data_IF_539666041733
#
_entry.id   IF_539666041733
#
_cell.length_a   1.000
_cell.length_b   1.000
_cell.length_c   1.000
_cell.angle_alpha   90.00
_cell.angle_beta   90.00
_cell.angle_gamma   90.00
#
_symmetry.space_group_name_H-M   'P 1'
#
loop_
_entity.id
_entity.type
_entity.pdbx_description
1 polymer ?
#
# COMPACT_ATOMS: atom_id res chain seq x y z
N UNK A 1 19.40 -0.34 -23.45
CA UNK A 1 19.42 -2.07 -23.60
C UNK A 1 17.97 -2.60 -23.28
N UNK A 2 17.86 -3.90 -24.12
CA UNK A 2 16.56 -4.20 -23.96
C UNK A 2 16.73 -5.20 -22.30
N UNK A 3 15.74 -4.51 -21.36
CA UNK A 3 15.67 -5.16 -19.82
C UNK A 3 15.74 -6.16 -19.99
N UNK A 4 16.05 -7.33 -19.94
CA UNK A 4 15.84 -8.92 -19.61
C UNK A 4 15.58 -9.35 -18.17
N UNK A 5 14.07 -9.37 -18.81
CA UNK A 5 13.12 -10.35 -17.15
C UNK A 5 13.38 -11.99 -17.04
N UNK A 6 14.16 -11.91 -15.80
CA UNK A 6 14.19 -13.94 -15.11
C UNK A 6 12.49 -13.79 -14.35
N UNK A 7 11.43 -14.68 -14.52
CA UNK A 7 10.71 -15.36 -13.74
C UNK A 7 10.96 -16.06 -13.01
N UNK A 8 11.05 -15.67 -11.79
CA UNK A 8 11.04 -16.22 -10.50
C UNK A 8 10.58 -17.63 -10.17
N UNK A 9 9.04 -17.54 -10.24
CA UNK A 9 7.85 -18.38 -9.56
C UNK A 9 6.66 -17.85 -10.90
N UNK A 10 5.78 -18.47 -10.46
CA UNK A 10 4.38 -18.30 -10.99
C UNK A 10 3.40 -18.88 -9.89
N UNK A 11 1.77 -19.06 -10.42
CA UNK A 11 0.91 -19.10 -9.75
C UNK A 11 0.53 -18.36 -8.30
N UNK A 12 1.12 -16.84 -8.30
CA UNK A 12 0.80 -16.36 -7.66
C UNK A 12 -0.36 -15.39 -7.44
N UNK A 13 -1.32 -15.08 -6.68
CA UNK A 13 -3.19 -14.83 -6.54
C UNK A 13 -2.89 -13.11 -6.34
N UNK A 14 -2.81 -12.06 -7.60
CA UNK A 14 -2.62 -11.05 -7.11
C UNK A 14 -1.49 -10.41 -6.21
N UNK A 15 0.12 -10.69 -6.88
CA UNK A 15 1.46 -10.69 -5.74
C UNK A 15 1.08 -8.88 -5.58
N UNK A 16 1.52 -8.53 -4.29
CA UNK A 16 1.55 -7.07 -4.04
C UNK A 16 2.47 -7.13 -2.68
N UNK A 17 3.47 -5.86 -2.56
CA UNK A 17 4.18 -5.46 -1.75
C UNK A 17 5.28 -5.95 -1.18
N UNK A 18 6.08 -6.13 -2.44
CA UNK A 18 7.25 -7.24 -2.51
C UNK A 18 8.48 -6.40 -1.49
N UNK A 19 8.39 -7.46 -0.72
CA UNK A 19 10.17 -7.18 0.28
C UNK A 19 11.57 -8.44 -0.36
N UNK A 20 12.19 -7.58 -0.92
CA UNK A 20 13.55 -8.39 -0.98
C UNK A 20 14.09 -8.51 0.47
N UNK A 21 14.53 -9.28 0.49
CA UNK A 21 15.11 -10.27 1.96
C UNK A 21 17.05 -10.00 1.54
N UNK A 22 17.91 -10.16 2.42
CA UNK A 22 19.04 -10.61 2.43
C UNK A 22 19.30 -11.60 2.13
N UNK A 23 18.78 -12.71 2.53
CA UNK A 23 19.38 -13.86 1.73
C UNK A 23 19.11 -14.05 0.08
N UNK A 24 17.94 -13.28 -0.58
CA UNK A 24 17.85 -12.89 -2.07
C UNK A 24 16.11 -13.52 -1.95
N UNK A 25 15.82 -14.22 -0.93
CA UNK A 25 14.43 -14.52 -0.75
C UNK A 25 13.21 -13.19 -1.09
N UNK A 26 11.98 -13.77 -1.56
CA UNK A 26 11.19 -11.68 -1.78
C UNK A 26 9.93 -12.53 -0.64
N UNK A 27 10.27 -11.39 0.55
CA UNK A 27 8.12 -11.52 1.38
C UNK A 27 7.05 -10.37 0.30
N UNK A 28 6.01 -11.22 0.42
CA UNK A 28 5.05 -10.42 -0.51
C UNK A 28 3.67 -10.73 0.00
N UNK A 29 2.58 -10.19 -0.29
CA UNK A 29 1.30 -10.78 0.03
C UNK A 29 0.78 -11.46 -1.46
N UNK A 30 -0.26 -11.59 -1.32
CA UNK A 30 -1.35 -12.58 -2.46
C UNK A 30 -2.41 -12.03 -2.23
N UNK A 31 -3.43 -10.71 -2.26
CA UNK A 31 -4.70 -10.07 -2.36
C UNK A 31 -5.23 -11.07 -2.29
N UNK A 32 -5.97 -11.91 -3.11
CA UNK A 32 -6.39 -12.37 -3.73
C UNK A 32 -6.84 -14.24 -3.54
N UNK A 33 -5.76 -14.23 -2.75
CA UNK A 33 -5.38 -15.57 -1.71
C UNK A 33 -5.63 -15.39 -0.42
N UNK A 34 -5.54 -13.90 0.38
CA UNK A 34 -4.88 -13.65 1.66
C UNK A 34 -3.94 -13.91 2.44
N UNK A 35 -2.89 -14.15 1.53
CA UNK A 35 -1.96 -14.65 2.26
C UNK A 35 -0.43 -13.35 1.95
N UNK A 36 0.44 -13.81 3.73
CA UNK A 36 1.77 -13.39 3.38
C UNK A 36 2.63 -14.67 2.36
N UNK A 37 3.10 -14.69 1.70
CA UNK A 37 4.03 -15.64 1.25
C UNK A 37 5.42 -15.29 1.21
N UNK A 38 6.23 -15.90 1.02
CA UNK A 38 8.04 -16.11 0.80
C UNK A 38 7.92 -16.68 -0.44
N UNK A 39 8.66 -16.31 -1.70
CA UNK A 39 9.36 -17.23 -2.38
C UNK A 39 10.79 -16.98 -2.65
N UNK A 40 11.20 -18.13 -2.89
CA UNK A 40 12.45 -18.80 -2.62
C UNK A 40 13.09 -18.32 -3.91
N UNK A 41 14.92 -18.24 -3.55
CA UNK A 41 15.34 -17.43 -4.90
C UNK A 41 15.28 -19.14 -6.40
N UNK A 42 15.09 -20.48 -5.89
CA UNK A 42 15.05 -21.51 -6.37
C UNK A 42 13.65 -21.84 -7.21
N UNK A 43 12.15 -20.73 -6.60
CA UNK A 43 11.07 -20.04 -7.01
C UNK A 43 9.82 -20.95 -6.14
N UNK A 44 10.32 -21.83 -5.14
CA UNK A 44 9.68 -22.20 -4.32
C UNK A 44 8.66 -21.47 -3.27
N UNK A 45 7.96 -21.47 -2.87
CA UNK A 45 6.94 -20.86 -1.91
C UNK A 45 6.49 -21.44 -0.57
N UNK A 46 6.25 -20.60 0.38
CA UNK A 46 5.93 -21.18 1.48
C UNK A 46 4.93 -20.13 2.19
N UNK A 47 3.83 -20.28 2.89
CA UNK A 47 3.07 -19.63 3.29
C UNK A 47 3.14 -18.88 4.31
N UNK A 48 3.61 -17.97 5.32
CA UNK A 48 4.03 -17.37 6.40
C UNK A 48 3.12 -17.19 7.39
N UNK A 49 1.66 -16.74 6.45
CA UNK A 49 0.67 -16.64 7.33
C UNK A 49 -0.49 -16.57 6.26
N UNK A 50 -1.74 -16.86 7.20
CA UNK A 50 -2.97 -16.44 6.36
C UNK A 50 -4.19 -15.32 6.52
N UNK A 51 -3.61 -14.41 6.17
CA UNK A 51 -4.68 -13.40 6.69
C UNK A 51 -5.75 -12.87 6.51
N UNK A 52 -6.28 -13.23 5.46
CA UNK A 52 -7.83 -13.31 5.23
C UNK A 52 -7.72 -11.71 4.35
N UNK A 53 -9.03 -11.50 4.39
CA UNK A 53 -9.60 -10.16 3.47
C UNK A 53 -8.59 -9.96 2.30
N UNK A 54 -7.72 -9.04 2.45
CA UNK A 54 -7.46 -8.43 1.19
C UNK A 54 -5.83 -7.63 1.83
N UNK A 55 -5.16 -8.78 1.62
CA UNK A 55 -3.25 -7.61 2.14
C UNK A 55 -3.02 -7.51 1.23
N UNK A 56 -2.49 -5.87 1.17
CA UNK A 56 -2.16 -4.89 -0.29
C UNK A 56 -0.88 -4.59 -0.27
N UNK A 57 -0.32 -3.97 0.28
CA UNK A 57 0.90 -3.32 0.91
C UNK A 57 1.66 -4.07 2.19
N UNK A 58 3.23 -4.50 1.79
CA UNK A 58 3.44 -4.73 3.01
C UNK A 58 4.78 -4.07 3.49
N UNK A 59 5.28 -4.08 4.61
CA UNK A 59 6.89 -3.53 5.17
C UNK A 59 7.16 -4.28 6.56
N UNK A 60 8.39 -4.34 6.41
CA UNK A 60 9.25 -4.82 7.82
C UNK A 60 9.68 -3.29 9.06
N UNK A 61 9.20 -3.94 9.83
CA UNK A 61 9.12 -2.86 10.93
C UNK A 61 10.73 -2.90 11.34
N UNK A 62 10.60 -2.07 12.50
CA UNK A 62 12.13 -1.96 13.24
C UNK A 62 12.33 -2.90 14.16
N UNK A 63 11.14 -4.06 14.59
CA UNK A 63 10.84 -5.22 15.56
C UNK A 63 11.40 -6.21 14.57
N UNK A 64 11.45 -5.88 13.42
CA UNK A 64 11.60 -7.63 12.28
C UNK A 64 10.51 -8.20 11.96
N UNK A 65 9.19 -7.61 12.35
CA UNK A 65 8.05 -7.89 11.61
C UNK A 65 7.32 -7.73 10.69
N UNK A 66 7.09 -8.09 9.93
CA UNK A 66 5.80 -7.46 8.22
C UNK A 66 5.04 -6.68 8.90
N UNK A 67 4.58 -5.49 8.88
CA UNK A 67 3.08 -4.96 8.63
C UNK A 67 3.02 -4.71 7.46
N UNK A 68 1.71 -5.14 7.24
CA UNK A 68 0.50 -5.37 6.21
C UNK A 68 -0.79 -4.41 6.16
N UNK A 69 -0.94 -3.62 5.48
CA UNK A 69 -2.33 -3.06 4.88
C UNK A 69 -3.48 -4.42 4.49
N UNK A 70 -4.37 -4.45 5.14
CA UNK A 70 -5.68 -5.06 4.82
C UNK A 70 -6.45 -4.53 4.43
N UNK A 71 -7.18 -4.65 2.83
CA UNK A 71 -8.19 -3.59 2.57
C UNK A 71 -9.28 -4.57 2.58
N UNK A 72 -9.40 -5.53 3.26
CA UNK A 72 -10.43 -6.23 3.67
C UNK A 72 -11.23 -7.23 2.60
N UNK A 73 -10.74 -7.09 1.80
CA UNK A 73 -11.07 -8.00 0.48
C UNK A 73 -11.83 -6.86 -1.02
N UNK A 74 -11.62 -7.70 -1.83
CA UNK A 74 -12.17 -7.46 -3.00
C UNK A 74 -13.17 -7.93 -3.79
N UNK A 75 -14.07 -7.27 -4.70
CA UNK A 75 -14.92 -8.71 -5.53
C UNK A 75 -13.81 -9.04 -6.64
N UNK A 76 -13.71 -10.06 -7.88
CA UNK A 76 -12.66 -10.70 -8.32
C UNK A 76 -13.50 -10.99 -9.28
N UNK A 77 -12.74 -10.77 -10.65
CA UNK A 77 -13.69 -10.86 -11.63
C UNK A 77 -12.37 -11.90 -12.62
N UNK A 78 -13.03 -12.45 -13.10
CA UNK A 78 -11.76 -13.88 -14.16
C UNK A 78 -12.08 -13.24 -15.78
N UNK A 79 -10.83 -12.59 -16.31
CA UNK A 79 -11.55 -11.59 -17.61
C UNK A 79 -10.61 -12.19 -18.42
N UNK A 80 -10.60 -13.67 -19.13
CA UNK A 80 -9.34 -13.97 -19.96
C UNK A 80 -8.35 -14.92 -19.32
N UNK A 81 -8.62 -15.10 -18.09
CA UNK A 81 -8.01 -15.66 -17.47
C UNK A 81 -7.13 -15.14 -16.36
N UNK A 82 -7.09 -13.70 -16.58
CA UNK A 82 -6.28 -12.73 -15.81
C UNK A 82 -7.45 -12.23 -14.76
N UNK A 83 -6.62 -12.19 -13.08
CA UNK A 83 -7.73 -12.23 -12.19
C UNK A 83 -7.39 -10.15 -11.83
N UNK A 84 -8.98 -9.87 -11.65
CA UNK A 84 -8.78 -8.31 -11.90
C UNK A 84 -9.70 -7.84 -10.43
N UNK A 85 -9.44 -6.90 -9.83
CA UNK A 85 -9.92 -6.69 -8.83
C UNK A 85 -11.08 -5.47 -8.97
N UNK A 86 -12.25 -6.11 -8.39
CA UNK A 86 -13.31 -5.26 -8.54
C UNK A 86 -13.27 -3.76 -7.49
N UNK A 87 -15.31 -4.16 -6.65
CA UNK A 87 -15.24 -3.40 -5.57
C UNK A 87 -14.68 -4.41 -4.54
N UNK A 88 -16.00 -3.72 -3.63
CA UNK A 88 -15.62 -4.05 -2.18
C UNK A 88 -17.01 -5.53 -2.19
N UNK A 89 -16.11 -6.58 -2.25
CA UNK A 89 -16.66 -7.53 -2.32
C UNK A 89 -17.49 -7.71 -0.85
N UNK A 90 -18.73 -9.29 -1.07
CA UNK A 90 -19.64 -9.87 -0.16
C UNK A 90 -19.23 -9.68 0.71
N UNK A 91 -18.16 -10.55 0.90
CA UNK A 91 -16.96 -11.35 2.05
C UNK A 91 -15.65 -9.90 3.06
N UNK A 92 -16.28 -8.87 2.44
CA UNK A 92 -15.47 -7.76 2.91
C UNK A 92 -15.16 -7.76 4.62
N UNK A 93 -13.99 -8.07 5.05
CA UNK A 93 -14.00 -8.12 6.68
C UNK A 93 -13.71 -6.90 7.32
N UNK A 94 -13.62 -5.64 6.83
CA UNK A 94 -13.02 -4.60 7.08
C UNK A 94 -11.75 -4.25 7.12
N UNK A 95 -11.31 -2.52 6.64
CA UNK A 95 -9.38 -2.40 6.82
C UNK A 95 -9.17 -2.38 7.68
N UNK A 96 -7.87 -2.87 7.58
CA UNK A 96 -6.69 -2.71 9.51
C UNK A 96 -5.44 -3.18 8.93
N UNK A 97 -4.91 -3.32 9.47
CA UNK A 97 -3.36 -3.12 9.95
C UNK A 97 -2.79 -3.92 10.93
N UNK A 98 -1.97 -5.12 10.18
CA UNK A 98 -1.55 -6.37 10.97
C UNK A 98 -0.02 -6.20 10.63
N UNK A 99 0.16 -6.76 12.00
CA UNK A 99 1.48 -7.39 12.36
C UNK A 99 1.55 -8.77 12.26
N UNK A 100 2.65 -9.08 11.14
CA UNK A 100 3.35 -10.86 11.46
C UNK A 100 4.80 -10.73 11.52
N UNK A 101 4.81 -11.65 12.34
CA UNK A 101 5.91 -12.68 13.25
C UNK A 101 6.15 -13.30 12.06
N UNK A 102 7.33 -13.18 11.42
CA UNK A 102 7.71 -13.85 10.48
C UNK A 102 8.02 -15.17 10.66
N UNK A 103 8.70 -15.86 11.38
CA UNK A 103 9.30 -16.82 12.59
C UNK A 103 8.11 -18.10 12.80
N UNK A 104 7.64 -17.37 13.05
CA UNK A 104 5.88 -17.72 13.91
C UNK A 104 4.53 -17.84 13.11
N UNK A 105 4.79 -17.04 12.11
CA UNK A 105 3.62 -16.90 11.69
C UNK A 105 2.22 -16.19 12.52
N UNK A 106 2.63 -15.68 13.24
CA UNK A 106 1.37 -15.26 14.57
C UNK A 106 0.88 -13.60 13.96
N UNK A 107 -0.23 -13.56 13.92
CA UNK A 107 -1.31 -11.96 13.11
C UNK A 107 -1.54 -11.51 14.24
N UNK A 108 -1.39 -10.17 14.46
CA UNK A 108 -2.07 -9.20 15.46
C UNK A 108 -2.46 -8.06 14.24
N UNK A 109 -3.79 -7.83 14.80
CA UNK A 109 -3.99 -6.68 14.06
C UNK A 109 -4.34 -5.41 14.97
N UNK A 110 -3.36 -4.54 14.84
CA UNK A 110 -2.92 -3.30 15.89
C UNK A 110 -3.76 -1.72 15.21
N UNK A 111 -4.36 -1.65 14.31
CA UNK A 111 -5.37 -0.79 13.80
C UNK A 111 -6.62 -1.12 12.77
N UNK A 112 -7.57 -1.03 13.60
CA UNK A 112 -8.56 -1.37 12.53
C UNK A 112 -9.92 0.58 12.35
N UNK A 113 -9.57 1.33 12.63
CA UNK A 113 -9.76 2.71 12.58
C UNK A 113 -9.11 3.74 13.48
N UNK A 114 -9.19 5.35 13.02
CA UNK A 114 -8.38 6.17 13.51
C UNK A 114 -10.01 7.42 13.64
N UNK A 115 -9.74 8.15 15.16
CA UNK A 115 -10.50 9.16 15.58
C UNK A 115 -12.06 8.22 15.37
N UNK A 116 -12.43 7.11 15.64
CA UNK A 116 -13.91 6.51 15.31
C UNK A 116 -14.08 6.13 14.57
N UNK A 117 -13.15 7.02 13.17
CA UNK A 117 -13.59 6.20 11.86
C UNK A 117 -12.93 5.07 11.41
N UNK A 118 -13.77 3.80 10.96
CA UNK A 118 -13.30 2.70 10.47
C UNK A 118 -12.63 3.03 9.56
N UNK A 119 -11.43 2.43 9.42
CA UNK A 119 -10.23 1.58 7.87
C UNK A 119 -11.59 1.35 7.12
N UNK A 120 -11.02 1.96 5.73
CA UNK A 120 -11.75 1.29 4.22
C UNK A 120 -11.22 0.31 3.34
N UNK A 121 -9.73 0.49 3.16
CA UNK A 121 -9.14 -0.02 2.29
C UNK A 121 -7.42 0.64 2.52
N UNK A 122 -7.04 -0.04 3.66
CA UNK A 122 -5.21 0.55 3.40
C UNK A 122 -4.58 -0.60 2.31
N UNK A 123 -4.00 0.39 1.67
CA UNK A 123 -3.40 0.47 0.29
C UNK A 123 -1.43 -0.47 0.96
N UNK A 124 -1.17 0.59 0.68
CA UNK A 124 0.51 1.01 0.87
C UNK A 124 1.22 1.14 2.23
N UNK A 125 2.36 1.04 2.58
CA UNK A 125 2.96 1.28 3.60
C UNK A 125 4.52 1.36 3.48
N UNK A 126 5.32 2.68 4.45
CA UNK A 126 6.08 2.51 4.43
C UNK A 126 6.58 3.33 5.93
N UNK A 127 7.83 2.79 6.47
CA UNK A 127 8.74 3.11 7.47
C UNK A 127 9.51 3.93 7.82
N UNK A 128 9.41 5.04 8.54
CA UNK A 128 10.34 6.14 8.50
C UNK A 128 11.38 5.90 9.61
N UNK A 129 12.49 6.58 9.28
CA UNK A 129 13.88 6.42 10.52
C UNK A 129 13.18 6.44 12.07
N UNK A 130 12.67 7.02 12.29
CA UNK A 130 12.02 7.11 13.38
C UNK A 130 11.15 5.85 14.22
N UNK A 131 11.04 4.69 13.48
CA UNK A 131 10.30 3.73 13.53
C UNK A 131 8.83 3.98 13.44
N UNK A 132 8.20 4.85 13.49
CA UNK A 132 7.06 5.24 12.87
C UNK A 132 6.53 4.74 11.49
N UNK A 133 5.24 4.79 11.10
CA UNK A 133 4.90 4.44 9.45
C UNK A 133 4.15 5.46 8.91
N UNK A 134 4.16 5.45 7.34
CA UNK A 134 2.78 6.30 6.75
C UNK A 134 2.25 5.07 6.09
N UNK A 135 1.10 4.74 5.84
CA UNK A 135 0.15 3.92 5.14
C UNK A 135 -1.01 5.26 4.39
N UNK A 136 -1.38 4.41 3.24
CA UNK A 136 -2.67 4.76 2.45
C UNK A 136 -3.67 3.79 3.24
N UNK A 137 -4.85 4.73 2.56
CA UNK A 137 -6.22 4.01 2.39
C UNK A 137 -7.05 4.35 1.36
N UNK A 138 -6.99 3.51 0.14
CA UNK A 138 -7.39 4.17 -1.21
C UNK A 138 -9.19 4.08 -0.86
N UNK A 139 -9.90 3.52 0.34
CA UNK A 139 -11.33 3.44 0.47
C UNK A 139 -11.75 2.81 -0.18
N UNK A 140 -13.29 2.35 -0.61
CA UNK A 140 -13.58 1.12 -1.09
C UNK A 140 -14.72 1.84 -2.34
N UNK A 141 -14.98 1.26 -3.03
CA UNK A 141 -15.98 1.50 -4.23
C UNK A 141 -17.18 0.67 -3.86
N UNK A 142 -18.54 0.66 -3.89
CA UNK A 142 -19.73 -0.23 -3.64
C UNK A 142 -21.01 0.53 -3.94
N UNK A 143 -21.45 -0.47 -5.66
CA UNK A 143 -22.68 0.04 -5.62
C UNK A 143 -22.23 1.42 -6.55
N UNK A 144 -22.84 2.52 -6.13
CA UNK A 144 -22.59 4.15 -6.70
C UNK A 144 -21.90 4.75 -5.34
N UNK A 145 -21.71 4.25 -4.94
CA UNK A 145 -20.96 4.74 -3.54
C UNK A 145 -19.18 4.42 -3.76
N UNK A 146 -18.30 5.41 -3.27
CA UNK A 146 -17.09 5.36 -3.42
C UNK A 146 -16.71 5.94 -2.13
N UNK A 147 -15.80 5.68 -1.15
CA UNK A 147 -15.27 6.27 0.17
C UNK A 147 -14.12 6.98 -0.35
N UNK A 148 -13.56 7.98 0.16
CA UNK A 148 -12.56 9.10 -0.21
C UNK A 148 -11.48 8.18 0.59
N UNK A 149 -10.17 8.19 -0.41
CA UNK A 149 -8.92 7.75 0.78
C UNK A 149 -7.86 8.52 1.51
N UNK A 150 -6.98 8.29 1.99
CA UNK A 150 -6.37 8.98 3.55
C UNK A 150 -4.70 8.99 3.28
N UNK A 151 -3.98 9.31 3.62
CA UNK A 151 -2.96 9.20 4.49
C UNK A 151 -2.61 9.33 5.71
N UNK A 152 -2.53 8.09 6.38
CA UNK A 152 -2.00 8.28 7.88
C UNK A 152 -0.87 7.99 8.26
N UNK A 153 -0.13 8.25 9.57
CA UNK A 153 0.55 8.02 10.18
C UNK A 153 0.37 7.53 11.19
N UNK A 154 0.66 5.91 11.62
CA UNK A 154 0.98 5.18 12.57
C UNK A 154 2.21 4.74 13.84
N UNK A 155 1.90 4.30 14.99
CA UNK A 155 3.54 3.81 15.36
C UNK A 155 2.74 2.06 15.81
N UNK A 156 4.27 1.23 15.37
CA UNK A 156 4.17 0.06 15.10
C UNK A 156 3.11 -0.81 16.76
N UNK A 157 3.46 0.14 18.14
CA UNK A 157 2.82 -0.33 19.44
C UNK A 157 1.39 -0.27 19.70
N UNK A 158 0.74 0.27 18.47
CA UNK A 158 -0.63 -0.13 18.19
C UNK A 158 -1.51 1.77 18.79
N UNK A 159 -0.65 2.02 19.97
CA UNK A 159 -0.80 3.61 20.28
C UNK A 159 -0.80 4.48 19.80
N UNK A 160 -0.59 4.94 18.42
CA UNK A 160 -0.67 5.93 17.80
C UNK A 160 -1.04 5.97 16.39
N UNK A 161 -2.45 7.01 16.22
CA UNK A 161 -2.65 6.74 14.70
C UNK A 161 -3.19 7.97 14.16
N UNK A 162 -3.19 9.00 13.21
CA UNK A 162 -3.29 10.10 13.19
C UNK A 162 -3.68 9.97 11.57
N UNK A 163 -5.24 10.74 11.52
CA UNK A 163 -5.29 10.84 9.60
C UNK A 163 -4.08 12.19 9.63
N UNK A 164 -3.50 12.06 8.30
CA UNK A 164 -2.41 13.35 8.18
C UNK A 164 -3.21 14.16 7.03
N UNK A 165 -3.74 13.41 6.01
CA UNK A 165 -4.10 13.80 4.92
C UNK A 165 -5.72 13.52 4.19
N UNK A 166 -6.35 14.10 4.17
CA UNK A 166 -7.74 14.02 3.84
C UNK A 166 -8.90 15.03 3.60
N UNK A 167 -9.54 14.95 2.15
CA UNK A 167 -9.41 13.15 1.28
C UNK A 167 -8.10 13.38 0.01
N UNK A 168 -7.92 12.72 -0.10
CA UNK A 168 -7.68 11.88 -1.10
C UNK A 168 -8.77 10.94 -2.11
N UNK A 169 -8.36 11.52 -3.63
CA UNK A 169 -9.57 10.51 -4.16
C UNK A 169 -8.91 9.21 -4.41
N UNK A 170 -8.07 8.73 -4.52
CA UNK A 170 -8.19 7.44 -4.55
C UNK A 170 -6.63 7.22 -4.09
N UNK A 171 -5.75 7.11 -3.04
CA UNK A 171 -4.97 7.17 -2.02
C UNK A 171 -4.20 5.57 -2.39
N UNK A 172 -3.04 5.54 -2.99
CA UNK A 172 -2.22 4.08 -3.46
C UNK A 172 -0.69 4.01 -2.73
N UNK A 173 0.25 4.24 -3.49
CA UNK A 173 1.51 4.27 -3.25
C UNK A 173 1.72 5.19 -2.06
N UNK A 174 2.64 4.51 -1.47
CA UNK A 174 3.32 5.89 -0.77
C UNK A 174 4.64 5.46 -0.19
N UNK A 175 5.58 6.64 -0.48
CA UNK A 175 7.01 6.53 -0.54
C UNK A 175 7.42 7.54 0.22
N UNK A 176 8.66 7.42 0.67
CA UNK A 176 9.40 8.83 1.64
C UNK A 176 10.27 9.52 0.53
N UNK A 177 10.78 10.86 0.66
CA UNK A 177 12.14 11.08 -0.33
C UNK A 177 13.08 10.69 0.58
N UNK A 178 14.67 10.73 0.41
CA UNK A 178 15.72 9.88 0.73
C UNK A 178 16.19 10.91 2.05
N UNK A 179 15.78 12.40 2.12
CA UNK A 179 16.05 13.10 4.03
C UNK A 179 14.50 12.46 4.77
N UNK A 180 13.60 11.99 4.29
CA UNK A 180 12.11 11.52 4.98
C UNK A 180 11.84 13.07 5.21
N UNK A 181 11.67 13.90 4.29
CA UNK A 181 11.34 15.41 4.53
C UNK A 181 10.30 15.74 3.27
N UNK A 182 9.48 14.66 2.73
CA UNK A 182 8.59 14.37 1.96
C UNK A 182 7.89 13.15 1.88
N UNK A 183 6.70 13.10 2.01
CA UNK A 183 5.82 11.69 2.13
C UNK A 183 5.31 12.56 0.40
N UNK A 184 5.45 11.02 -0.39
CA UNK A 184 4.78 11.29 -2.03
C UNK A 184 3.91 9.99 -1.50
N UNK A 185 2.49 10.42 -2.21
CA UNK A 185 1.59 9.65 -2.62
C UNK A 185 1.10 9.71 -4.14
N UNK A 186 0.82 8.28 -4.79
CA UNK A 186 0.37 8.23 -6.20
C UNK A 186 -1.34 8.44 -5.52
N UNK A 187 -1.93 8.66 -6.20
CA UNK A 187 -3.36 8.95 -6.49
C UNK A 187 -3.67 8.37 -8.05
N UNK A 188 -4.66 7.36 -7.42
CA UNK A 188 -4.73 6.38 -8.97
C UNK A 188 -5.56 6.95 -9.99
N UNK A 189 -6.94 7.21 -9.86
CA UNK A 189 -7.71 7.74 -10.14
C UNK A 189 -7.85 8.77 -10.81
N UNK A 190 -7.06 9.84 -10.97
CA UNK A 190 -6.69 11.13 -11.31
C UNK A 190 -5.54 10.82 -11.83
N UNK A 191 -4.67 9.75 -11.82
CA UNK A 191 -3.33 9.71 -12.30
C UNK A 191 -2.68 10.47 -11.95
N UNK A 192 -2.17 10.89 -10.65
CA UNK A 192 -1.41 12.18 -10.11
C UNK A 192 -0.24 11.44 -8.85
N UNK A 193 0.84 12.16 -9.13
CA UNK A 193 1.45 11.95 -7.77
C UNK A 193 1.59 13.54 -6.87
N UNK A 194 1.67 13.08 -5.56
CA UNK A 194 1.59 14.49 -4.84
C UNK A 194 2.65 14.33 -3.86
N UNK A 195 3.25 15.35 -2.88
CA UNK A 195 4.17 15.29 -2.19
C UNK A 195 3.61 16.03 -1.38
N UNK A 196 4.06 15.47 0.24
CA UNK A 196 3.56 16.39 1.33
C UNK A 196 4.58 16.50 2.29
N UNK A 197 5.31 18.16 1.97
CA UNK A 197 6.44 17.93 3.10
C UNK A 197 6.22 17.78 4.73
N UNK A 198 7.20 17.27 5.20
CA UNK A 198 6.76 16.49 6.46
C UNK A 198 8.02 17.41 7.64
N UNK A 199 6.73 17.84 8.53
CA UNK A 199 7.66 19.00 9.64
C UNK A 199 8.34 17.76 10.93
N UNK A 200 7.16 16.82 11.02
CA UNK A 200 7.72 16.14 12.27
C UNK A 200 6.70 14.70 12.12
N UNK A 201 7.27 13.75 12.65
CA UNK A 201 6.54 12.36 12.74
C UNK A 201 5.08 12.49 12.57
N UNK A 202 4.22 11.85 11.43
CA UNK A 202 2.51 12.07 11.35
C UNK A 202 2.45 14.07 11.10
N UNK A 203 3.23 14.42 10.44
CA UNK A 203 2.72 16.23 10.71
C UNK A 203 3.38 16.94 9.03
N UNK A 204 2.22 16.74 8.48
CA UNK A 204 2.24 17.61 7.38
C UNK A 204 1.99 19.49 7.33
N UNK A 205 3.47 19.70 6.64
CA UNK A 205 3.69 21.05 6.51
C UNK A 205 2.37 22.01 5.25
N UNK A 206 2.05 22.79 5.48
CA UNK A 206 1.48 23.45 3.97
C UNK A 206 -0.06 24.81 4.72
N UNK A 207 -0.38 25.67 3.76
CA UNK A 207 -1.30 26.62 4.29
C UNK A 207 -2.78 25.49 4.02
N UNK A 208 -3.96 25.38 4.84
CA UNK A 208 -4.83 25.08 4.80
C UNK A 208 -5.82 26.35 3.84
N UNK A 209 -6.01 25.37 2.79
CA UNK A 209 -6.48 26.23 1.60
C UNK A 209 -7.89 25.54 1.21
N UNK A 210 -8.92 26.12 0.91
CA UNK A 210 -9.95 25.89 0.82
C UNK A 210 -10.39 24.62 0.74
N UNK A 211 -10.66 23.57 1.46
CA UNK A 211 -11.33 22.57 1.71
C UNK A 211 -10.23 21.49 0.75
N UNK A 212 -9.36 21.79 0.36
CA UNK A 212 -8.40 20.97 -0.64
C UNK A 212 -7.20 20.92 0.06
N UNK A 213 -6.64 19.52 0.90
CA UNK A 213 -5.21 19.19 1.61
C UNK A 213 -4.24 20.60 1.63
N UNK A 214 -4.00 20.57 3.10
CA UNK A 214 -2.67 21.68 3.44
C UNK A 214 -1.79 20.92 3.26
N UNK A 215 -0.40 21.58 2.53
CA UNK A 215 0.63 21.47 2.46
C UNK A 215 1.06 20.47 0.91
N UNK A 216 -0.18 20.07 0.08
CA UNK A 216 0.28 19.37 -0.75
C UNK A 216 0.75 20.09 -2.21
N UNK A 217 2.06 19.17 -2.79
CA UNK A 217 2.25 19.76 -3.79
C UNK A 217 2.38 18.85 -4.83
N UNK A 218 1.75 19.55 -5.95
CA UNK A 218 1.73 18.70 -7.16
C UNK A 218 3.07 18.34 -8.06
N UNK A 219 3.75 16.80 -7.89
CA UNK A 219 4.34 16.53 -8.63
C UNK A 219 4.29 15.89 -10.14
N UNK A 220 3.42 15.05 -10.04
CA UNK A 220 3.28 14.63 -11.73
C UNK A 220 2.03 14.19 -11.72
N UNK A 221 1.11 14.44 -13.09
CA UNK A 221 0.26 14.06 -13.33
C UNK A 221 0.04 13.33 -14.79
N UNK A 222 -0.43 12.29 -15.39
CA UNK A 222 -0.50 12.13 -17.09
C UNK A 222 -1.63 12.78 -17.49
N UNK A 223 -1.62 13.14 -18.94
CA UNK A 223 -2.09 13.67 -19.61
C UNK A 223 -3.05 12.30 -20.00
N UNK A 224 -2.62 11.26 -20.09
CA UNK A 224 -3.29 10.43 -20.85
C UNK A 224 -4.19 9.37 -19.44
N UNK A 225 -5.02 8.50 -19.62
CA UNK A 225 -5.38 7.29 -19.09
C UNK A 225 -4.31 6.94 -18.14
N UNK A 226 -3.77 6.90 -16.86
CA UNK A 226 -2.56 6.25 -16.42
C UNK A 226 -3.01 5.91 -14.50
N UNK A 227 -3.46 4.55 -14.69
CA UNK A 227 -3.85 4.32 -12.99
C UNK A 227 -2.14 4.54 -12.31
N UNK A 228 -1.61 5.72 -11.47
CA UNK A 228 -0.69 5.41 -10.43
C UNK A 228 -1.14 4.52 -9.24
N UNK A 229 -0.41 3.40 -9.34
CA UNK A 229 -0.87 2.38 -8.35
C UNK A 229 0.64 2.42 -7.28
N UNK A 230 1.33 1.43 -7.09
CA UNK A 230 2.18 1.39 -5.97
C UNK A 230 3.68 2.25 -6.72
N UNK A 231 4.58 2.44 -5.53
CA UNK A 231 5.15 4.05 -5.53
C UNK A 231 6.76 3.30 -4.58
N UNK A 232 7.63 3.34 -5.62
CA UNK A 232 9.00 3.67 -4.59
C UNK A 232 9.75 4.72 -4.86
N UNK A 233 10.73 4.68 -4.51
CA UNK A 233 11.66 6.20 -4.33
C UNK A 233 12.76 5.50 -4.34
N UNK A 234 13.66 5.85 -5.04
CA UNK A 234 15.30 5.74 -5.10
C UNK A 234 16.33 6.66 -4.07
N UNK A 235 17.16 6.41 -3.97
CA UNK A 235 18.18 7.45 -3.11
C UNK A 235 18.78 8.93 -3.83
N UNK A 236 18.57 8.76 -5.20
CA UNK A 236 18.20 10.12 -5.89
C UNK A 236 17.37 10.75 -6.37
N UNK A 237 16.11 10.26 -4.99
CA UNK A 237 14.87 10.84 -4.99
C UNK A 237 13.84 10.76 -6.26
N UNK A 238 14.01 9.94 -7.43
CA UNK A 238 13.50 9.97 -8.45
C UNK A 238 12.07 8.51 -8.22
N UNK A 239 10.88 8.98 -8.44
CA UNK A 239 9.58 8.43 -7.48
C UNK A 239 9.38 7.43 -9.05
N UNK A 240 9.26 5.81 -8.58
CA UNK A 240 8.84 5.31 -9.70
C UNK A 240 7.45 4.44 -9.37
N UNK A 241 6.30 4.83 -10.15
CA UNK A 241 4.70 4.41 -10.02
C UNK A 241 4.55 3.19 -10.61
N UNK A 242 4.09 2.13 -10.54
CA UNK A 242 3.76 1.55 -10.78
C UNK A 242 2.68 2.05 -11.83
N UNK A 243 2.33 1.63 -13.22
CA UNK A 243 1.10 1.83 -14.29
C UNK A 243 0.39 0.33 -14.11
N UNK A 244 -0.35 0.37 -14.16
CA UNK A 244 -1.57 -0.94 -14.16
C UNK A 244 -1.93 0.08 -15.29
N UNK A 245 -1.58 -0.65 -16.64
CA UNK A 245 -1.65 -0.71 -17.69
C UNK A 245 -2.50 -2.08 -18.13
N UNK A 246 -3.69 -2.31 -19.13
CA UNK A 246 -3.99 -3.43 -19.14
C UNK A 246 -2.76 -4.25 -20.08
N UNK A 247 -2.14 -4.37 -19.91
CA UNK A 247 -1.08 -5.56 -20.37
C UNK A 247 -1.59 -6.39 -21.17
N UNK A 248 -1.87 -6.17 -22.52
CA UNK A 248 -2.16 -7.25 -23.78
C UNK A 248 -1.01 -8.20 -23.10
N UNK A 249 -1.07 -9.44 -23.13
CA UNK A 249 -0.14 -10.50 -23.29
C UNK A 249 -0.13 -10.59 -24.89
#
# INVERSE_FOLDING_TARGET
MKKEYIEITNDLMFPEGPIAMPDGSIILVEIARGTLTQVHKNGSKDIIAELGGGPNGAAIGPDGCVYVCNNGGFEWHNIDGLLIPGGQGDNYSGGRIEKVDIKTGSIETIYTECDGNPLKGPNDIVFDKNGGFWFTDLGKSYGRQKDQGALFYATPDGKFIKEAVFPIESANGVGLSPNEDIVYVADTTPGRLWGYPITEPGVISGPKSFGVHSGMHFIHGSSELALFDSLAVDSEAVSYTHLTLPTKA
#
